data_IF_024747122327
#
_entry.id   IF_024747122327
#
_cell.length_a   1.000
_cell.length_b   1.000
_cell.length_c   1.000
_cell.angle_alpha   90.00
_cell.angle_beta   90.00
_cell.angle_gamma   90.00
#
_symmetry.space_group_name_H-M   'P 1'
#
loop_
_entity.id
_entity.type
_entity.pdbx_description
1 polymer ?
#
# COMPACT_ATOMS: atom_id res chain seq x y z
N UNK A 1 -3.26 24.26 18.00
CA UNK A 1 -4.01 23.59 16.93
C UNK A 1 -5.06 22.64 17.51
N UNK A 2 -6.20 22.56 16.87
CA UNK A 2 -7.27 21.69 17.31
C UNK A 2 -6.97 20.25 16.95
N UNK A 3 -6.93 19.38 17.96
CA UNK A 3 -6.71 17.98 17.73
C UNK A 3 -5.32 17.54 18.12
N UNK A 4 -4.41 17.53 17.16
CA UNK A 4 -3.04 17.05 17.39
C UNK A 4 -2.09 17.64 16.37
N UNK A 5 -1.09 18.32 16.89
CA UNK A 5 0.00 18.83 16.10
C UNK A 5 0.80 17.67 15.50
N UNK A 6 1.06 17.75 14.21
CA UNK A 6 1.78 16.75 13.51
C UNK A 6 3.29 16.85 13.75
N UNK A 7 3.84 15.76 14.26
CA UNK A 7 5.27 15.60 14.58
C UNK A 7 6.10 15.47 13.33
N UNK A 8 5.35 15.23 12.28
CA UNK A 8 5.76 15.15 10.89
C UNK A 8 7.13 14.57 10.63
N UNK A 9 8.17 15.21 11.10
CA UNK A 9 9.52 14.76 10.93
C UNK A 9 9.70 13.38 11.54
N UNK A 10 8.99 13.16 12.64
CA UNK A 10 8.91 11.86 13.28
C UNK A 10 8.33 10.82 12.30
N UNK A 11 7.24 11.21 11.67
CA UNK A 11 6.61 10.44 10.62
C UNK A 11 7.51 10.24 9.41
N UNK A 12 8.12 11.30 8.93
CA UNK A 12 9.05 11.25 7.84
C UNK A 12 10.21 10.32 8.16
N UNK A 13 10.58 10.25 9.43
CA UNK A 13 11.63 9.37 9.87
C UNK A 13 11.16 7.92 9.77
N UNK A 14 9.87 7.74 9.97
CA UNK A 14 9.22 6.47 9.88
C UNK A 14 9.20 5.98 8.44
N UNK A 15 8.93 6.89 7.53
CA UNK A 15 8.82 6.60 6.13
C UNK A 15 10.18 6.55 5.51
N UNK A 16 10.98 7.43 6.02
CA UNK A 16 12.33 7.60 5.56
C UNK A 16 12.40 8.63 4.47
N UNK A 17 11.52 9.63 4.59
CA UNK A 17 11.37 10.69 3.63
C UNK A 17 11.09 10.19 2.20
N UNK A 18 10.65 11.09 1.31
CA UNK A 18 10.37 10.78 -0.09
C UNK A 18 11.46 9.94 -0.74
N UNK A 19 11.08 9.06 -1.68
CA UNK A 19 12.01 8.16 -2.33
C UNK A 19 12.64 8.79 -3.56
N UNK A 20 12.17 8.43 -4.74
CA UNK A 20 12.67 9.00 -5.95
C UNK A 20 11.71 10.03 -6.51
N UNK A 21 10.67 9.55 -7.16
CA UNK A 21 9.75 10.42 -7.86
C UNK A 21 8.53 10.77 -7.01
N UNK A 22 7.80 11.81 -7.42
CA UNK A 22 6.48 12.13 -6.86
C UNK A 22 5.51 10.99 -7.12
N UNK A 23 5.52 10.56 -8.37
CA UNK A 23 4.71 9.44 -8.85
C UNK A 23 4.85 8.18 -7.99
N UNK A 24 5.99 8.04 -7.32
CA UNK A 24 6.22 6.89 -6.44
C UNK A 24 5.57 7.09 -5.08
N UNK A 25 5.56 8.36 -4.65
CA UNK A 25 5.11 8.74 -3.31
C UNK A 25 3.76 8.13 -2.89
N UNK A 26 2.75 8.08 -3.77
CA UNK A 26 1.47 7.43 -3.49
C UNK A 26 1.63 6.02 -2.95
N UNK A 27 2.20 5.17 -3.78
CA UNK A 27 2.45 3.79 -3.44
C UNK A 27 3.39 3.72 -2.23
N UNK A 28 4.33 4.64 -2.24
CA UNK A 28 5.31 4.78 -1.21
C UNK A 28 4.64 4.99 0.15
N UNK A 29 3.54 5.71 0.15
CA UNK A 29 2.84 5.99 1.33
C UNK A 29 2.16 4.79 1.89
N UNK A 30 1.43 4.09 1.05
CA UNK A 30 0.70 2.93 1.50
C UNK A 30 1.58 1.94 2.20
N UNK A 31 2.87 2.01 1.89
CA UNK A 31 3.84 1.19 2.60
C UNK A 31 4.09 1.76 3.99
N UNK A 32 4.20 3.07 4.03
CA UNK A 32 4.67 3.81 5.19
C UNK A 32 3.55 4.30 6.10
N UNK A 33 2.39 4.44 5.53
CA UNK A 33 1.17 4.84 6.21
C UNK A 33 0.99 4.18 7.59
N UNK A 34 1.12 2.84 7.71
CA UNK A 34 1.00 2.15 9.00
C UNK A 34 2.09 2.57 9.97
N UNK A 35 3.20 2.89 9.38
CA UNK A 35 4.38 3.31 10.12
C UNK A 35 4.18 4.73 10.63
N UNK A 36 3.63 5.55 9.76
CA UNK A 36 3.25 6.90 10.08
C UNK A 36 2.25 6.89 11.21
N UNK A 37 1.27 6.04 11.04
CA UNK A 37 0.25 5.76 12.05
C UNK A 37 0.86 5.38 13.41
N UNK A 38 2.14 4.99 13.43
CA UNK A 38 2.79 4.65 14.68
C UNK A 38 3.17 5.90 15.44
N UNK A 39 3.88 6.79 14.75
CA UNK A 39 4.16 8.10 15.24
C UNK A 39 2.88 8.84 15.54
N UNK A 40 2.27 9.17 14.44
CA UNK A 40 1.10 9.95 14.38
C UNK A 40 -0.13 9.10 14.55
N UNK A 41 -0.92 9.47 15.55
CA UNK A 41 -2.21 8.85 15.84
C UNK A 41 -3.23 9.25 14.82
N UNK A 42 -2.84 10.31 14.15
CA UNK A 42 -3.59 10.94 13.09
C UNK A 42 -5.09 10.82 13.37
N UNK A 43 -5.47 11.49 14.44
CA UNK A 43 -6.76 11.35 15.03
C UNK A 43 -7.84 12.12 14.29
N UNK A 44 -7.45 12.72 13.18
CA UNK A 44 -8.39 13.43 12.35
C UNK A 44 -8.05 13.17 10.91
N UNK A 45 -9.01 13.38 10.05
CA UNK A 45 -8.83 13.33 8.60
C UNK A 45 -7.83 14.36 8.21
N UNK A 46 -8.04 15.53 8.79
CA UNK A 46 -7.17 16.69 8.66
C UNK A 46 -5.72 16.26 8.75
N UNK A 47 -5.42 15.60 9.85
CA UNK A 47 -4.09 15.20 10.18
C UNK A 47 -3.50 14.36 9.10
N UNK A 48 -4.26 13.37 8.73
CA UNK A 48 -3.86 12.40 7.71
C UNK A 48 -3.36 13.12 6.45
N UNK A 49 -4.12 14.09 6.01
CA UNK A 49 -3.80 14.82 4.80
C UNK A 49 -2.57 15.69 4.96
N UNK A 50 -2.52 16.43 6.06
CA UNK A 50 -1.41 17.31 6.33
C UNK A 50 -0.12 16.55 6.48
N UNK A 51 -0.19 15.33 7.02
CA UNK A 51 0.99 14.50 7.11
C UNK A 51 1.57 14.26 5.75
N UNK A 52 0.73 13.78 4.84
CA UNK A 52 1.21 13.33 3.55
C UNK A 52 1.95 14.43 2.82
N UNK A 53 1.28 15.54 2.69
CA UNK A 53 1.82 16.68 1.98
C UNK A 53 3.06 17.20 2.69
N UNK A 54 3.04 17.14 4.02
CA UNK A 54 4.15 17.59 4.84
C UNK A 54 5.35 16.67 4.72
N UNK A 55 5.09 15.38 4.47
CA UNK A 55 6.11 14.40 4.19
C UNK A 55 6.93 14.84 3.03
N UNK A 56 6.20 15.00 1.95
CA UNK A 56 6.77 15.15 0.64
C UNK A 56 7.32 16.54 0.47
N UNK A 57 6.73 17.45 1.20
CA UNK A 57 7.11 18.83 1.18
C UNK A 57 6.87 19.50 -0.17
N UNK A 58 7.69 19.15 -1.15
CA UNK A 58 7.60 19.76 -2.47
C UNK A 58 7.00 18.82 -3.50
N UNK A 59 5.86 18.26 -3.18
CA UNK A 59 5.12 17.41 -4.09
C UNK A 59 4.16 18.25 -4.91
N UNK A 60 4.22 18.06 -6.21
CA UNK A 60 3.54 18.88 -7.19
C UNK A 60 2.08 19.13 -6.84
N UNK A 61 1.25 18.11 -6.98
CA UNK A 61 -0.16 18.28 -6.72
C UNK A 61 -0.74 17.25 -5.79
N UNK A 62 0.11 16.40 -5.23
CA UNK A 62 -0.32 15.33 -4.34
C UNK A 62 -0.82 15.91 -3.03
N UNK A 63 -0.63 17.20 -2.91
CA UNK A 63 -1.05 17.94 -1.75
C UNK A 63 -2.57 17.90 -1.59
N UNK A 64 -3.06 16.77 -1.07
CA UNK A 64 -4.44 16.56 -0.79
C UNK A 64 -4.99 17.55 0.24
N UNK A 65 -6.26 17.39 0.54
CA UNK A 65 -6.98 18.28 1.43
C UNK A 65 -7.49 17.47 2.60
N UNK A 66 -7.77 18.12 3.74
CA UNK A 66 -8.18 17.41 4.95
C UNK A 66 -9.58 16.80 4.85
N UNK A 67 -10.02 16.52 3.61
CA UNK A 67 -11.31 15.91 3.39
C UNK A 67 -11.29 14.76 2.40
N UNK A 68 -10.14 14.50 1.78
CA UNK A 68 -10.03 13.40 0.81
C UNK A 68 -9.25 12.24 1.40
N UNK A 69 -8.48 12.57 2.40
CA UNK A 69 -7.49 11.70 2.98
C UNK A 69 -8.02 10.94 4.18
N UNK A 70 -9.35 10.76 4.23
CA UNK A 70 -10.03 10.19 5.38
C UNK A 70 -9.42 8.85 5.72
N UNK A 71 -9.05 8.18 4.68
CA UNK A 71 -8.30 6.95 4.77
C UNK A 71 -6.96 7.14 4.08
N UNK A 72 -6.02 6.29 4.43
CA UNK A 72 -4.69 6.34 3.83
C UNK A 72 -4.81 5.89 2.39
N UNK A 73 -5.69 4.94 2.16
CA UNK A 73 -5.87 4.31 0.87
C UNK A 73 -6.32 5.34 -0.16
N UNK A 74 -7.24 6.20 0.24
CA UNK A 74 -7.76 7.21 -0.65
C UNK A 74 -6.69 8.23 -1.01
N UNK A 75 -5.94 8.68 -0.01
CA UNK A 75 -4.85 9.63 -0.22
C UNK A 75 -3.75 9.06 -1.09
N UNK A 76 -3.21 7.87 -0.73
CA UNK A 76 -2.13 7.28 -1.47
C UNK A 76 -2.53 7.14 -2.93
N UNK A 77 -3.73 6.65 -3.13
CA UNK A 77 -4.24 6.45 -4.46
C UNK A 77 -4.25 7.76 -5.21
N UNK A 78 -4.73 8.79 -4.56
CA UNK A 78 -4.98 10.05 -5.20
C UNK A 78 -3.66 10.72 -5.62
N UNK A 79 -2.62 10.60 -4.81
CA UNK A 79 -1.32 11.17 -5.18
C UNK A 79 -0.79 10.52 -6.46
N UNK A 80 -1.07 9.24 -6.63
CA UNK A 80 -0.64 8.52 -7.81
C UNK A 80 -1.49 8.94 -8.97
N UNK A 81 -2.76 9.00 -8.68
CA UNK A 81 -3.76 9.53 -9.52
C UNK A 81 -3.40 10.96 -9.96
N UNK A 82 -2.71 11.70 -9.10
CA UNK A 82 -2.22 13.01 -9.40
C UNK A 82 -1.26 12.98 -10.57
N UNK A 83 -0.38 12.00 -10.53
CA UNK A 83 0.76 11.99 -11.42
C UNK A 83 0.49 11.18 -12.68
N UNK A 84 -0.46 10.26 -12.59
CA UNK A 84 -0.78 9.39 -13.72
C UNK A 84 -2.14 9.73 -14.32
N UNK A 85 -2.58 10.97 -14.10
CA UNK A 85 -3.80 11.46 -14.72
C UNK A 85 -5.04 10.63 -14.42
N UNK A 86 -4.99 9.86 -13.33
CA UNK A 86 -6.08 8.96 -12.94
C UNK A 86 -6.25 7.82 -13.96
N UNK A 87 -6.89 6.73 -13.54
CA UNK A 87 -7.11 5.59 -14.42
C UNK A 87 -8.57 5.13 -14.43
N UNK A 88 -9.01 4.55 -15.56
CA UNK A 88 -10.24 3.78 -15.63
C UNK A 88 -9.96 2.28 -15.48
N UNK A 89 -9.27 1.92 -14.39
CA UNK A 89 -8.80 0.57 -14.14
C UNK A 89 -7.89 0.01 -15.23
N UNK A 90 -7.49 0.86 -16.16
CA UNK A 90 -6.51 0.48 -17.17
C UNK A 90 -5.12 0.35 -16.53
N UNK A 91 -4.77 1.33 -15.71
CA UNK A 91 -3.41 1.45 -15.19
C UNK A 91 -3.06 0.45 -14.09
N UNK A 92 -4.04 -0.02 -13.29
CA UNK A 92 -3.73 -0.82 -12.10
C UNK A 92 -2.82 -2.01 -12.41
N UNK A 93 -2.95 -2.56 -13.62
CA UNK A 93 -2.04 -3.61 -14.03
C UNK A 93 -0.61 -3.16 -13.90
N UNK A 94 -0.31 -2.03 -14.52
CA UNK A 94 1.03 -1.46 -14.49
C UNK A 94 1.44 -1.00 -13.10
N UNK A 95 0.49 -0.44 -12.37
CA UNK A 95 0.75 0.02 -11.01
C UNK A 95 1.26 -1.12 -10.14
N UNK A 96 0.59 -2.26 -10.23
CA UNK A 96 1.00 -3.47 -9.55
C UNK A 96 2.41 -3.85 -9.97
N UNK A 97 2.64 -3.83 -11.28
CA UNK A 97 3.93 -4.21 -11.89
C UNK A 97 5.09 -3.46 -11.26
N UNK A 98 4.88 -2.18 -10.98
CA UNK A 98 5.97 -1.36 -10.52
C UNK A 98 6.31 -1.58 -9.06
N UNK A 99 5.30 -1.66 -8.21
CA UNK A 99 5.52 -1.85 -6.79
C UNK A 99 6.05 -3.23 -6.49
N UNK A 100 5.50 -4.25 -7.13
CA UNK A 100 5.93 -5.60 -6.87
C UNK A 100 7.42 -5.73 -7.14
N UNK A 101 7.82 -5.15 -8.24
CA UNK A 101 9.21 -5.13 -8.65
C UNK A 101 10.08 -4.48 -7.59
N UNK A 102 9.55 -3.43 -7.01
CA UNK A 102 10.27 -2.60 -6.07
C UNK A 102 10.19 -3.11 -4.63
N UNK A 103 8.97 -3.32 -4.17
CA UNK A 103 8.71 -3.54 -2.75
C UNK A 103 8.22 -4.94 -2.49
N UNK A 104 7.54 -5.50 -3.45
CA UNK A 104 7.01 -6.84 -3.31
C UNK A 104 5.52 -6.90 -3.59
N UNK A 105 5.03 -8.10 -3.77
CA UNK A 105 3.63 -8.33 -4.15
C UNK A 105 2.66 -7.83 -3.07
N UNK A 106 2.97 -8.13 -1.82
CA UNK A 106 2.10 -7.75 -0.71
C UNK A 106 1.83 -6.25 -0.69
N UNK A 107 2.88 -5.45 -0.76
CA UNK A 107 2.73 -4.03 -0.77
C UNK A 107 1.99 -3.56 -2.03
N UNK A 108 2.45 -4.01 -3.19
CA UNK A 108 1.79 -3.66 -4.45
C UNK A 108 0.31 -4.00 -4.43
N UNK A 109 -0.02 -5.15 -3.87
CA UNK A 109 -1.41 -5.54 -3.74
C UNK A 109 -2.16 -4.47 -2.95
N UNK A 110 -1.52 -4.05 -1.87
CA UNK A 110 -2.09 -3.08 -0.98
C UNK A 110 -2.39 -1.75 -1.68
N UNK A 111 -1.40 -1.18 -2.36
CA UNK A 111 -1.63 0.04 -3.13
C UNK A 111 -2.65 -0.20 -4.21
N UNK A 112 -2.49 -1.29 -4.93
CA UNK A 112 -3.35 -1.56 -6.05
C UNK A 112 -4.81 -1.55 -5.69
N UNK A 113 -5.17 -2.20 -4.58
CA UNK A 113 -6.55 -2.18 -4.12
C UNK A 113 -6.95 -0.80 -3.61
N UNK A 114 -6.01 -0.05 -3.03
CA UNK A 114 -6.29 1.29 -2.56
C UNK A 114 -6.52 2.19 -3.76
N UNK A 115 -5.60 2.10 -4.72
CA UNK A 115 -5.67 2.82 -5.98
C UNK A 115 -6.95 2.46 -6.74
N UNK A 116 -7.28 1.18 -6.70
CA UNK A 116 -8.46 0.67 -7.35
C UNK A 116 -9.74 0.96 -6.56
N UNK A 117 -9.60 1.28 -5.30
CA UNK A 117 -10.73 1.69 -4.52
C UNK A 117 -11.43 0.50 -3.90
N UNK A 118 -10.65 -0.40 -3.32
CA UNK A 118 -11.15 -1.58 -2.70
C UNK A 118 -11.94 -2.47 -3.64
N UNK A 119 -11.40 -2.72 -4.83
CA UNK A 119 -11.85 -3.83 -5.61
C UNK A 119 -10.64 -4.66 -5.95
N UNK A 120 -10.21 -5.35 -4.93
CA UNK A 120 -8.88 -5.90 -4.83
C UNK A 120 -8.61 -6.83 -5.97
N UNK A 121 -9.65 -7.50 -6.40
CA UNK A 121 -9.57 -8.65 -7.25
C UNK A 121 -8.81 -8.36 -8.53
N UNK A 122 -9.08 -7.21 -9.14
CA UNK A 122 -8.39 -6.82 -10.36
C UNK A 122 -6.89 -6.64 -10.09
N UNK A 123 -6.60 -5.87 -9.05
CA UNK A 123 -5.24 -5.57 -8.66
C UNK A 123 -4.51 -6.86 -8.30
N UNK A 124 -5.28 -7.70 -7.66
CA UNK A 124 -4.90 -9.02 -7.20
C UNK A 124 -4.53 -9.91 -8.35
N UNK A 125 -5.33 -9.89 -9.40
CA UNK A 125 -5.04 -10.70 -10.56
C UNK A 125 -3.67 -10.43 -11.13
N UNK A 126 -3.28 -9.17 -11.17
CA UNK A 126 -1.96 -8.79 -11.61
C UNK A 126 -0.94 -9.20 -10.56
N UNK A 127 -1.29 -8.97 -9.32
CA UNK A 127 -0.49 -9.29 -8.18
C UNK A 127 -0.09 -10.73 -8.15
N UNK A 128 -1.05 -11.57 -8.47
CA UNK A 128 -0.95 -12.97 -8.39
C UNK A 128 0.17 -13.45 -9.26
N UNK A 129 0.27 -12.74 -10.32
CA UNK A 129 1.32 -12.98 -11.29
C UNK A 129 2.67 -12.54 -10.78
N UNK A 130 2.69 -11.86 -9.65
CA UNK A 130 3.92 -11.38 -9.06
C UNK A 130 4.42 -12.13 -7.83
N UNK A 131 3.69 -13.15 -7.40
CA UNK A 131 4.14 -14.04 -6.41
C UNK A 131 5.42 -14.73 -6.77
N UNK A 132 6.20 -14.88 -5.73
CA UNK A 132 7.57 -15.37 -5.73
C UNK A 132 7.68 -16.85 -6.04
N UNK A 133 6.97 -17.62 -5.25
CA UNK A 133 6.98 -19.04 -5.37
C UNK A 133 5.60 -19.56 -5.68
N UNK A 134 5.52 -20.58 -6.51
CA UNK A 134 4.23 -21.12 -6.92
C UNK A 134 3.47 -21.69 -5.75
N UNK A 135 4.17 -22.13 -4.72
CA UNK A 135 3.50 -22.52 -3.47
C UNK A 135 2.73 -21.33 -2.97
N UNK A 136 3.39 -20.19 -2.94
CA UNK A 136 2.77 -18.96 -2.52
C UNK A 136 1.59 -18.66 -3.41
N UNK A 137 1.76 -18.66 -4.72
CA UNK A 137 0.67 -18.39 -5.61
C UNK A 137 -0.48 -19.34 -5.31
N UNK A 138 -0.21 -20.65 -5.31
CA UNK A 138 -1.26 -21.61 -5.12
C UNK A 138 -1.93 -21.47 -3.78
N UNK A 139 -1.14 -21.54 -2.74
CA UNK A 139 -1.67 -21.47 -1.41
C UNK A 139 -2.46 -20.21 -1.23
N UNK A 140 -1.92 -19.09 -1.66
CA UNK A 140 -2.60 -17.85 -1.51
C UNK A 140 -3.92 -17.89 -2.19
N UNK A 141 -3.87 -18.26 -3.46
CA UNK A 141 -5.02 -18.36 -4.29
C UNK A 141 -6.06 -19.23 -3.62
N UNK A 142 -5.62 -20.24 -2.90
CA UNK A 142 -6.48 -21.10 -2.18
C UNK A 142 -7.08 -20.49 -0.91
N UNK A 143 -6.27 -20.09 0.05
CA UNK A 143 -6.80 -19.65 1.34
C UNK A 143 -7.39 -18.27 1.28
N UNK A 144 -6.63 -17.35 0.71
CA UNK A 144 -7.06 -15.99 0.60
C UNK A 144 -8.34 -15.87 -0.20
N UNK A 145 -8.55 -16.85 -1.04
CA UNK A 145 -9.78 -16.91 -1.84
C UNK A 145 -10.97 -17.33 -0.97
N UNK A 146 -10.69 -18.30 -0.12
CA UNK A 146 -11.66 -18.95 0.70
C UNK A 146 -12.24 -18.10 1.82
N UNK A 147 -11.70 -16.91 2.03
CA UNK A 147 -12.10 -16.04 3.10
C UNK A 147 -13.60 -15.79 3.17
N UNK A 148 -13.95 -15.43 4.37
CA UNK A 148 -15.28 -15.23 4.84
C UNK A 148 -16.13 -14.27 4.01
N UNK A 149 -15.50 -13.28 3.45
CA UNK A 149 -16.18 -12.33 2.56
C UNK A 149 -15.32 -12.10 1.34
N UNK A 150 -15.82 -11.29 0.42
CA UNK A 150 -15.02 -10.89 -0.71
C UNK A 150 -13.87 -10.03 -0.21
N UNK A 151 -14.19 -9.00 0.58
CA UNK A 151 -13.22 -8.20 1.20
C UNK A 151 -12.44 -8.89 2.30
N UNK A 152 -12.95 -9.93 2.91
CA UNK A 152 -12.12 -10.69 3.79
C UNK A 152 -10.90 -11.21 3.04
N UNK A 153 -11.13 -11.61 1.79
CA UNK A 153 -10.06 -11.97 0.88
C UNK A 153 -9.17 -10.76 0.67
N UNK A 154 -9.77 -9.58 0.75
CA UNK A 154 -9.07 -8.33 0.52
C UNK A 154 -8.20 -7.98 1.72
N UNK A 155 -8.73 -8.33 2.89
CA UNK A 155 -8.17 -7.95 4.15
C UNK A 155 -7.00 -8.81 4.51
N UNK A 156 -7.18 -10.08 4.28
CA UNK A 156 -6.26 -11.07 4.76
C UNK A 156 -5.33 -11.54 3.67
N UNK A 157 -5.53 -11.01 2.47
CA UNK A 157 -4.72 -11.34 1.33
C UNK A 157 -3.23 -11.23 1.67
N UNK A 158 -2.82 -10.07 2.18
CA UNK A 158 -1.45 -9.84 2.54
C UNK A 158 -1.01 -10.64 3.74
N UNK A 159 -1.94 -10.96 4.60
CA UNK A 159 -1.65 -11.68 5.78
C UNK A 159 -1.34 -13.11 5.41
N UNK A 160 -2.15 -13.61 4.52
CA UNK A 160 -1.94 -14.90 3.88
C UNK A 160 -0.72 -14.84 3.00
N UNK A 161 -0.47 -13.66 2.46
CA UNK A 161 0.67 -13.43 1.59
C UNK A 161 1.95 -13.63 2.39
N UNK A 162 2.00 -12.91 3.48
CA UNK A 162 3.03 -13.01 4.48
C UNK A 162 3.03 -14.39 5.13
N UNK A 163 1.85 -14.96 5.17
CA UNK A 163 1.63 -16.28 5.74
C UNK A 163 2.30 -17.32 4.90
N UNK A 164 2.09 -17.26 3.61
CA UNK A 164 2.76 -18.15 2.75
C UNK A 164 4.26 -17.88 2.76
N UNK A 165 4.60 -16.61 2.87
CA UNK A 165 5.98 -16.20 3.16
C UNK A 165 6.45 -16.78 4.49
N UNK A 166 5.54 -17.26 5.27
CA UNK A 166 5.85 -17.81 6.54
C UNK A 166 6.02 -19.30 6.51
N UNK A 167 5.03 -19.95 5.95
CA UNK A 167 5.05 -21.37 5.76
C UNK A 167 6.16 -21.81 4.83
N UNK A 168 6.38 -21.07 3.74
CA UNK A 168 7.52 -21.33 2.92
C UNK A 168 8.65 -20.63 3.58
N UNK A 169 8.22 -19.72 4.43
CA UNK A 169 9.15 -19.02 5.27
C UNK A 169 10.09 -18.14 4.51
N UNK A 170 9.54 -17.34 3.63
CA UNK A 170 10.28 -16.44 2.79
C UNK A 170 10.17 -15.02 3.32
N UNK A 171 10.91 -14.14 2.73
CA UNK A 171 10.69 -12.73 2.97
C UNK A 171 9.75 -12.29 1.89
N UNK A 172 10.03 -12.85 0.73
CA UNK A 172 9.07 -12.96 -0.36
C UNK A 172 9.51 -14.00 -1.37
N UNK A 173 10.49 -13.63 -2.18
CA UNK A 173 10.91 -14.35 -3.36
C UNK A 173 11.51 -15.70 -3.11
N UNK A 174 10.63 -16.53 -2.74
CA UNK A 174 10.86 -17.97 -2.56
C UNK A 174 12.20 -18.28 -1.93
N UNK A 175 12.55 -17.50 -0.92
CA UNK A 175 13.85 -17.57 -0.28
C UNK A 175 13.90 -18.70 0.69
N UNK A 176 12.94 -18.62 1.56
CA UNK A 176 12.81 -19.50 2.70
C UNK A 176 13.93 -19.21 3.68
N UNK A 177 13.87 -17.98 4.11
CA UNK A 177 14.72 -17.41 5.13
C UNK A 177 14.63 -18.20 6.44
N UNK A 178 13.40 -18.48 6.85
CA UNK A 178 13.11 -19.19 8.06
C UNK A 178 13.80 -20.53 8.15
N UNK A 179 14.24 -20.89 9.35
CA UNK A 179 15.06 -22.05 9.58
C UNK A 179 14.51 -23.31 8.94
N UNK A 180 13.26 -23.64 9.28
CA UNK A 180 12.62 -24.86 8.88
C UNK A 180 12.48 -24.97 7.36
#
# INVERSE_FOLDING_TARGET
PIGTVIPIQHIRSVTGEPPRNPREIPIWLGRNAPAIDGVFPVTTPDLRCRIINAILGGNIGLSLTPGDCLTWDSAVATLFIRTHGTFPMHQLGNVIKGIVDQEGVATAYTLGMMLSGQNYQLVSGIIRGYLPGQAVVTALQQRLDQEIDDQTRAETFIQHLNAVYEILGLNARGQSIRLE
#
